data_IF_509499825965
#
_entry.id   IF_509499825965
#
_cell.length_a   1.000
_cell.length_b   1.000
_cell.length_c   1.000
_cell.angle_alpha   90.00
_cell.angle_beta   90.00
_cell.angle_gamma   90.00
#
_symmetry.space_group_name_H-M   'P 1'
#
loop_
_entity.id
_entity.type
_entity.pdbx_description
1 polymer ?
#
# COMPACT_ATOMS: atom_id res chain seq x y z
N UNK A 1 0.73 -4.44 -36.96
CA UNK A 1 1.10 -5.62 -36.15
C UNK A 1 -0.16 -5.31 -34.69
N UNK A 2 0.18 -6.44 -34.06
CA UNK A 2 -0.96 -7.24 -33.00
C UNK A 2 -0.34 -6.24 -31.91
N UNK A 3 -0.69 -5.50 -31.21
CA UNK A 3 -0.92 -5.06 -29.83
C UNK A 3 -0.49 -6.06 -28.57
N UNK A 4 0.18 -7.06 -29.07
CA UNK A 4 0.60 -8.35 -28.17
C UNK A 4 0.49 -7.98 -26.76
N UNK A 5 1.04 -7.14 -26.60
CA UNK A 5 1.14 -6.63 -25.01
C UNK A 5 -0.15 -5.64 -24.23
N UNK A 6 -1.16 -5.82 -24.87
CA UNK A 6 -2.49 -4.74 -23.95
C UNK A 6 -3.27 -5.78 -23.54
N UNK A 7 -3.82 -5.61 -22.68
CA UNK A 7 -4.82 -6.17 -21.94
C UNK A 7 -5.93 -5.37 -22.00
N UNK A 8 -7.26 -5.65 -22.74
CA UNK A 8 -8.50 -5.05 -22.82
C UNK A 8 -9.44 -5.18 -22.26
N UNK A 9 -10.18 -4.27 -21.29
CA UNK A 9 -11.17 -4.98 -20.49
C UNK A 9 -12.63 -4.51 -21.86
N UNK A 10 -13.14 -5.97 -21.79
CA UNK A 10 -14.42 -6.30 -22.58
C UNK A 10 -15.40 -5.18 -22.00
N UNK A 11 -15.63 -4.50 -20.58
CA UNK A 11 -16.64 -3.74 -20.60
C UNK A 11 -16.99 -2.47 -20.40
N UNK A 12 -15.29 -1.84 -20.44
CA UNK A 12 -15.24 -0.43 -20.24
C UNK A 12 -14.78 -0.17 -22.11
N UNK A 13 -13.86 -0.87 -22.16
CA UNK A 13 -12.96 -1.03 -23.37
C UNK A 13 -11.57 -0.50 -23.57
N UNK A 14 -11.38 0.16 -22.07
CA UNK A 14 -9.70 0.21 -21.39
C UNK A 14 -8.88 -0.43 -21.67
N UNK A 15 -8.14 -0.14 -22.40
CA UNK A 15 -6.60 -0.56 -23.00
C UNK A 15 -5.46 -0.25 -21.26
N UNK A 16 -5.35 -1.50 -20.79
CA UNK A 16 -4.23 -1.54 -20.29
C UNK A 16 -2.72 -2.40 -20.68
N UNK A 17 -1.76 -1.52 -20.63
CA UNK A 17 -0.44 -2.08 -21.13
C UNK A 17 0.30 -2.76 -20.39
N UNK A 18 0.73 -4.37 -20.43
CA UNK A 18 1.91 -4.60 -19.89
C UNK A 18 3.44 -4.58 -20.85
N UNK A 19 4.27 -5.58 -20.12
CA UNK A 19 5.05 -4.96 -21.09
C UNK A 19 6.30 -4.38 -21.26
N UNK A 20 6.31 -3.19 -20.62
CA UNK A 20 6.57 -1.73 -19.94
C UNK A 20 7.50 -2.13 -18.59
N UNK A 21 7.46 -3.34 -18.36
CA UNK A 21 8.49 -4.05 -17.36
C UNK A 21 9.67 -4.85 -18.12
N UNK A 22 10.57 -4.21 -18.29
CA UNK A 22 11.80 -4.60 -19.05
C UNK A 22 12.55 -5.29 -18.15
N UNK A 23 12.61 -7.08 -18.11
CA UNK A 23 14.09 -7.58 -17.78
C UNK A 23 14.50 -7.88 -17.91
N UNK A 24 15.82 -7.71 -16.86
CA UNK A 24 17.60 -8.17 -17.05
C UNK A 24 18.02 -9.12 -16.99
N UNK A 25 19.14 -9.48 -17.53
CA UNK A 25 19.42 -11.38 -16.96
C UNK A 25 20.92 -11.07 -16.43
N UNK A 26 21.24 -9.37 -15.88
CA UNK A 26 22.25 -9.67 -15.27
C UNK A 26 21.88 -9.09 -13.56
N UNK A 27 22.54 -9.94 -12.90
CA UNK A 27 22.12 -9.45 -11.23
C UNK A 27 22.23 -8.18 -10.92
N UNK A 28 21.22 -7.97 -9.93
CA UNK A 28 21.00 -6.76 -9.48
C UNK A 28 22.68 -5.85 -8.97
N UNK A 29 22.74 -5.02 -9.01
CA UNK A 29 24.17 -4.44 -8.81
C UNK A 29 23.74 -3.44 -6.96
N UNK A 30 22.44 -3.87 -7.00
CA UNK A 30 22.43 -3.58 -5.18
C UNK A 30 22.83 -4.26 -4.03
N UNK A 31 22.71 -4.14 -3.27
CA UNK A 31 23.38 -4.53 -1.87
C UNK A 31 21.95 -5.43 -1.77
N UNK A 32 22.16 -6.65 -0.92
CA UNK A 32 21.29 -7.55 -0.63
C UNK A 32 20.39 -7.34 0.97
N UNK A 33 19.42 -7.02 0.59
CA UNK A 33 18.59 -6.67 2.36
C UNK A 33 18.54 -7.98 3.03
N UNK A 34 19.30 -7.45 4.30
CA UNK A 34 19.46 -8.18 5.15
C UNK A 34 18.61 -8.14 6.01
N UNK A 35 17.86 -9.34 6.14
CA UNK A 35 16.32 -9.29 7.17
C UNK A 35 17.00 -9.40 8.52
N UNK A 36 16.21 -8.52 9.44
CA UNK A 36 16.51 -8.11 10.86
C UNK A 36 15.76 -9.71 11.37
N UNK A 37 14.40 -9.98 11.03
CA UNK A 37 13.62 -10.89 11.48
C UNK A 37 13.83 -12.24 10.09
N UNK A 38 15.12 -12.97 10.74
CA UNK A 38 15.57 -14.48 9.85
C UNK A 38 14.55 -15.75 10.31
N UNK A 39 13.80 -15.46 11.30
CA UNK A 39 12.86 -16.95 12.38
C UNK A 39 10.97 -16.38 12.09
N UNK A 40 10.64 -17.00 10.91
CA UNK A 40 9.51 -17.21 10.68
C UNK A 40 8.52 -17.04 11.87
N UNK A 41 8.72 -17.46 13.24
CA UNK A 41 7.39 -17.36 14.07
C UNK A 41 8.04 -15.85 14.97
N UNK A 42 8.82 -15.14 14.49
CA UNK A 42 8.93 -13.68 14.80
C UNK A 42 8.25 -12.83 13.94
N UNK A 43 7.85 -13.00 12.67
CA UNK A 43 7.39 -12.56 11.56
C UNK A 43 5.70 -11.86 12.24
N UNK A 44 4.89 -10.73 12.27
CA UNK A 44 3.59 -10.87 12.32
C UNK A 44 2.76 -11.79 11.91
N UNK A 45 1.57 -12.11 11.71
CA UNK A 45 1.09 -12.83 10.88
C UNK A 45 0.21 -12.37 9.51
N UNK A 46 0.18 -10.90 9.83
CA UNK A 46 -0.27 -9.74 8.72
C UNK A 46 0.62 -8.81 8.93
N UNK A 47 0.76 -7.86 7.69
CA UNK A 47 1.43 -6.56 7.53
C UNK A 47 0.52 -5.90 6.63
N UNK A 48 0.07 -4.88 6.59
CA UNK A 48 -0.32 -3.52 6.15
C UNK A 48 0.06 -2.27 5.90
N UNK A 49 0.62 -1.86 5.19
CA UNK A 49 1.83 -0.17 4.96
C UNK A 49 0.59 0.56 4.42
N UNK A 50 -0.81 -0.19 3.56
CA UNK A 50 -1.31 0.73 2.80
C UNK A 50 -2.01 2.42 3.27
N UNK A 51 -2.32 2.84 4.63
CA UNK A 51 -1.91 3.85 5.80
C UNK A 51 -1.39 4.93 5.28
N UNK A 52 -0.26 4.19 4.59
CA UNK A 52 1.02 5.00 4.09
C UNK A 52 0.98 5.27 3.06
N UNK A 53 0.33 4.81 1.98
CA UNK A 53 0.22 4.82 0.73
C UNK A 53 -0.60 6.13 0.15
N UNK A 54 -0.15 6.75 -0.80
CA UNK A 54 -0.82 7.93 -1.96
C UNK A 54 -2.11 7.38 -2.81
N UNK A 55 -2.71 8.27 -3.08
CA UNK A 55 -3.84 7.58 -4.13
C UNK A 55 -3.32 6.68 -5.26
N UNK A 56 -3.95 5.78 -5.48
CA UNK A 56 -2.96 5.37 -6.97
C UNK A 56 -3.33 6.04 -8.24
N UNK A 57 -1.87 5.84 -9.10
CA UNK A 57 -1.67 6.15 -9.95
C UNK A 57 -1.93 5.39 -11.24
N UNK A 58 -2.12 6.52 -11.84
CA UNK A 58 -2.90 5.68 -13.47
C UNK A 58 -1.78 5.90 -14.86
N UNK A 59 -1.06 5.02 -14.67
CA UNK A 59 -0.51 4.98 -16.20
C UNK A 59 -0.67 4.78 -17.60
N UNK A 60 -1.75 5.04 -17.46
CA UNK A 60 -2.78 5.62 -18.63
C UNK A 60 -1.90 4.41 -20.27
N UNK A 61 -2.80 4.94 -20.98
CA UNK A 61 -1.77 3.91 -22.20
C UNK A 61 -0.31 4.15 -22.83
N UNK A 62 0.35 3.40 -21.86
CA UNK A 62 1.83 3.74 -22.03
C UNK A 62 2.75 2.53 -20.96
N UNK A 63 3.86 2.17 -21.48
CA UNK A 63 4.89 1.54 -20.69
C UNK A 63 5.46 1.84 -19.55
N UNK A 64 4.79 2.66 -18.96
CA UNK A 64 5.72 3.40 -18.11
C UNK A 64 5.04 3.06 -16.54
N UNK A 65 4.71 1.22 -15.94
CA UNK A 65 4.57 0.75 -15.03
C UNK A 65 5.66 0.79 -13.73
N UNK A 66 6.97 0.37 -14.13
CA UNK A 66 8.32 0.63 -13.09
C UNK A 66 8.21 1.86 -13.11
N UNK A 67 7.85 3.53 -13.59
CA UNK A 67 8.07 4.42 -13.34
C UNK A 67 7.07 4.71 -12.02
N UNK A 68 5.64 4.43 -12.49
CA UNK A 68 4.54 4.00 -11.40
C UNK A 68 4.99 3.87 -10.47
N UNK A 69 5.43 2.52 -10.16
CA UNK A 69 5.44 1.31 -8.93
C UNK A 69 6.69 2.25 -8.12
N UNK A 70 7.54 2.74 -8.72
CA UNK A 70 8.54 3.49 -7.95
C UNK A 70 8.57 5.09 -7.33
N UNK A 71 7.61 5.67 -8.09
CA UNK A 71 6.93 7.17 -7.61
C UNK A 71 5.99 6.64 -6.28
N UNK A 72 5.24 5.64 -6.52
CA UNK A 72 4.17 5.31 -4.81
C UNK A 72 5.44 4.43 -4.01
N UNK A 73 6.79 4.57 -4.68
CA UNK A 73 7.38 3.72 -3.00
C UNK A 73 7.98 4.52 -2.75
N UNK A 74 8.34 5.90 -3.04
CA UNK A 74 9.08 6.79 -3.27
C UNK A 74 8.35 7.66 -2.02
N UNK A 75 6.92 7.85 -2.74
CA UNK A 75 6.12 8.59 -2.08
C UNK A 75 5.80 8.19 -0.69
N UNK A 76 5.66 6.61 -0.42
CA UNK A 76 5.38 5.89 0.55
C UNK A 76 6.50 6.73 1.81
N UNK A 77 7.67 6.71 1.53
CA UNK A 77 8.52 7.15 2.40
C UNK A 77 8.69 8.56 2.26
N UNK A 78 8.19 9.64 1.63
CA UNK A 78 7.93 11.01 2.18
C UNK A 78 6.80 11.00 3.16
N UNK A 79 5.55 9.97 2.90
CA UNK A 79 4.48 9.58 3.94
C UNK A 79 4.82 9.03 5.22
N UNK A 80 5.90 8.58 5.43
CA UNK A 80 6.33 7.38 6.28
C UNK A 80 7.24 8.42 7.30
N UNK A 81 8.00 8.90 6.69
CA UNK A 81 9.13 10.24 7.19
C UNK A 81 8.82 11.65 7.38
N UNK A 82 8.04 12.00 6.69
CA UNK A 82 7.40 13.47 6.70
C UNK A 82 6.41 13.42 6.98
N UNK A 83 4.75 12.56 7.27
CA UNK A 83 3.36 12.60 7.29
C UNK A 83 3.51 13.74 6.41
N UNK A 84 3.62 13.89 4.79
CA UNK A 84 3.23 14.93 4.03
C UNK A 84 2.97 14.21 3.12
N UNK A 85 2.03 14.37 1.93
CA UNK A 85 1.99 13.81 0.95
C UNK A 85 2.39 14.75 -0.68
N UNK A 86 3.21 14.18 -0.91
CA UNK A 86 3.80 14.52 -2.05
C UNK A 86 3.45 13.86 -3.32
N UNK A 87 3.02 13.91 -4.03
CA UNK A 87 3.26 13.75 -5.66
C UNK A 87 4.91 14.01 -6.36
N UNK A 88 5.23 12.69 -7.18
CA UNK A 88 6.38 12.80 -7.30
C UNK A 88 6.25 12.36 -9.35
N UNK A 89 7.02 13.29 -9.91
CA UNK A 89 6.71 13.20 -11.64
C UNK A 89 7.16 12.11 -12.00
N UNK A 90 6.61 11.24 -12.44
CA UNK A 90 6.68 9.32 -13.09
C UNK A 90 6.88 9.57 -14.38
N UNK A 91 7.29 10.69 -15.00
CA UNK A 91 7.42 10.69 -16.20
C UNK A 91 8.90 11.10 -16.16
N UNK A 92 9.11 12.01 -15.12
CA UNK A 92 10.99 12.16 -14.95
C UNK A 92 11.57 10.92 -14.32
N UNK A 93 10.84 10.27 -13.86
CA UNK A 93 11.51 8.97 -13.86
C UNK A 93 11.81 8.08 -14.71
N UNK A 94 10.62 7.90 -15.09
CA UNK A 94 10.22 7.03 -16.74
C UNK A 94 11.23 7.71 -17.30
N UNK A 95 11.67 8.99 -18.27
CA UNK A 95 12.33 9.63 -19.05
C UNK A 95 13.78 9.20 -18.39
N UNK A 96 14.36 9.25 -17.52
CA UNK A 96 15.89 9.04 -16.69
C UNK A 96 16.02 7.77 -16.84
N UNK A 97 14.99 6.91 -16.36
CA UNK A 97 14.91 5.30 -16.22
C UNK A 97 15.72 4.93 -17.91
N UNK A 98 14.87 5.38 -18.99
CA UNK A 98 15.22 4.81 -20.59
C UNK A 98 17.13 5.49 -20.48
N UNK A 99 16.61 6.69 -20.31
CA UNK A 99 17.92 7.28 -20.79
C UNK A 99 19.27 6.49 -20.02
N UNK A 100 19.17 6.18 -18.69
CA UNK A 100 20.40 5.05 -18.27
C UNK A 100 20.29 3.68 -18.95
N UNK A 101 19.26 2.92 -19.38
CA UNK A 101 19.32 2.07 -19.87
C UNK A 101 19.96 2.02 -21.62
N UNK A 102 20.39 3.45 -21.89
CA UNK A 102 21.16 3.42 -23.50
C UNK A 102 20.03 4.11 -24.14
N UNK A 103 18.80 4.23 -24.00
CA UNK A 103 18.06 5.03 -25.27
C UNK A 103 18.91 6.48 -25.31
N UNK A 104 18.36 7.01 -26.94
CA UNK A 104 19.52 7.64 -27.22
C UNK A 104 18.88 9.18 -27.11
N UNK A 105 19.38 10.15 -26.64
CA UNK A 105 18.70 11.60 -26.28
C UNK A 105 17.61 12.03 -27.35
N UNK A 106 17.97 11.90 -28.64
CA UNK A 106 17.58 12.43 -29.86
C UNK A 106 16.00 11.36 -30.45
N UNK A 107 15.91 10.32 -29.88
CA UNK A 107 15.47 8.89 -30.12
C UNK A 107 14.91 8.21 -29.02
N UNK A 108 14.02 8.69 -27.76
CA UNK A 108 13.20 8.28 -27.12
C UNK A 108 11.86 7.96 -27.34
N UNK A 109 11.55 6.22 -26.97
CA UNK A 109 10.18 5.51 -27.55
C UNK A 109 9.49 5.04 -26.25
N UNK A 110 8.20 4.90 -26.10
CA UNK A 110 7.51 4.39 -24.90
C UNK A 110 8.12 2.70 -25.10
N UNK A 111 9.09 1.94 -24.75
CA UNK A 111 9.43 0.80 -24.27
C UNK A 111 9.61 0.14 -23.52
N UNK A 112 9.03 0.52 -21.99
CA UNK A 112 9.67 0.45 -21.09
C UNK A 112 11.00 0.43 -20.27
N UNK A 113 11.02 -0.05 -18.98
CA UNK A 113 12.52 0.49 -18.53
C UNK A 113 12.37 -0.91 -17.51
N UNK A 114 13.50 -1.17 -16.80
CA UNK A 114 13.71 -1.78 -15.93
C UNK A 114 13.67 -1.20 -14.44
N UNK A 115 13.43 -1.81 -13.21
CA UNK A 115 13.34 -1.47 -11.82
C UNK A 115 14.90 -0.71 -11.36
N UNK A 116 15.77 -1.21 -12.30
CA UNK A 116 17.36 -0.81 -12.08
C UNK A 116 17.51 0.16 -12.35
N UNK A 117 17.01 0.29 -13.76
CA UNK A 117 17.84 1.88 -14.60
C UNK A 117 16.82 3.04 -13.72
N UNK A 118 15.42 2.30 -13.08
CA UNK A 118 14.48 3.58 -12.32
C UNK A 118 15.44 4.05 -11.33
N UNK A 119 15.73 2.79 -10.29
CA UNK A 119 16.53 3.41 -9.33
C UNK A 119 17.79 3.47 -9.61
N UNK A 120 18.92 3.79 -9.99
CA UNK A 120 19.79 4.51 -10.33
C UNK A 120 19.14 5.83 -11.20
N UNK A 121 18.38 6.01 -12.09
CA UNK A 121 18.04 7.32 -11.94
C UNK A 121 17.40 8.34 -10.56
N UNK A 122 16.56 7.76 -9.50
CA UNK A 122 16.55 7.88 -8.51
C UNK A 122 17.79 8.55 -7.77
N UNK A 123 18.63 7.56 -7.84
CA UNK A 123 19.75 7.25 -7.04
C UNK A 123 20.83 9.19 -7.91
N UNK A 124 20.54 9.14 -9.01
CA UNK A 124 21.37 10.10 -10.09
C UNK A 124 20.52 11.45 -9.85
N UNK A 125 19.40 11.68 -9.98
CA UNK A 125 18.79 12.81 -10.65
C UNK A 125 18.29 12.99 -9.52
N UNK A 126 17.64 12.15 -8.60
CA UNK A 126 16.29 12.48 -7.95
C UNK A 126 14.91 12.27 -8.31
N UNK A 127 13.95 12.87 -7.67
CA UNK A 127 12.43 13.54 -8.49
C UNK A 127 11.97 14.62 -8.25
N UNK A 128 11.67 15.34 -8.95
CA UNK A 128 10.86 16.83 -8.98
C UNK A 128 9.61 16.04 -8.54
N UNK A 129 8.56 17.13 -8.52
CA UNK A 129 7.13 16.97 -8.32
C UNK A 129 6.17 16.47 -9.51
N UNK A 130 5.42 16.15 -9.14
CA UNK A 130 4.50 15.29 -10.54
C UNK A 130 3.85 16.77 -11.02
N UNK A 131 3.32 18.20 -10.47
CA UNK A 131 2.98 19.37 -11.26
C UNK A 131 4.40 20.22 -11.93
N UNK A 132 5.12 19.77 -11.53
CA UNK A 132 6.39 20.37 -12.58
C UNK A 132 6.67 19.84 -14.17
N UNK A 133 6.41 18.10 -14.27
CA UNK A 133 6.51 17.86 -15.35
C UNK A 133 5.27 16.84 -15.27
N UNK A 134 3.97 16.98 -15.89
CA UNK A 134 2.60 16.15 -15.53
C UNK A 134 2.94 15.12 -16.05
N UNK A 135 2.00 13.99 -15.77
CA UNK A 135 1.51 12.80 -16.41
C UNK A 135 1.09 12.98 -17.83
N UNK A 136 1.55 13.28 -18.87
CA UNK A 136 0.55 13.91 -19.70
C UNK A 136 1.49 13.16 -21.18
N UNK A 137 0.75 12.44 -22.49
CA UNK A 137 0.60 11.48 -23.21
C UNK A 137 1.89 12.31 -24.28
N UNK A 138 1.88 13.56 -24.05
CA UNK A 138 2.40 14.65 -24.85
C UNK A 138 4.08 14.80 -24.53
N UNK A 139 3.98 14.45 -23.24
CA UNK A 139 5.77 14.61 -22.29
C UNK A 139 6.28 13.22 -22.24
N UNK A 140 5.72 12.36 -22.55
CA UNK A 140 5.79 10.85 -22.51
C UNK A 140 7.41 9.91 -22.74
N UNK A 141 7.44 11.19 -24.51
CA UNK A 141 9.34 10.89 -24.32
C UNK A 141 9.55 12.71 -24.79
N UNK A 142 9.18 13.61 -24.19
CA UNK A 142 10.50 14.95 -24.43
C UNK A 142 10.95 14.70 -23.16
N UNK A 143 12.53 15.18 -23.00
CA UNK A 143 13.53 15.88 -21.88
C UNK A 143 12.27 16.40 -21.27
N UNK A 144 12.86 16.21 -19.65
CA UNK A 144 12.19 17.23 -18.62
C UNK A 144 13.25 18.52 -18.51
N UNK A 145 12.09 19.28 -18.32
CA UNK A 145 13.03 20.73 -18.64
C UNK A 145 14.06 21.00 -17.30
N UNK A 146 14.98 21.89 -17.45
CA UNK A 146 16.36 22.04 -16.73
C UNK A 146 15.55 22.44 -15.02
N UNK A 147 14.36 23.04 -14.85
CA UNK A 147 13.91 23.05 -13.24
C UNK A 147 13.66 22.15 -12.49
N UNK A 148 13.21 21.01 -13.67
CA UNK A 148 12.95 19.43 -13.31
C UNK A 148 14.03 19.26 -12.26
N UNK A 149 15.00 18.93 -13.30
CA UNK A 149 16.36 18.61 -12.17
C UNK A 149 17.21 19.18 -11.80
N UNK A 150 16.71 20.66 -10.92
CA UNK A 150 17.02 21.44 -10.01
C UNK A 150 16.65 21.55 -9.00
N UNK A 151 15.20 20.92 -9.36
CA UNK A 151 14.28 20.75 -8.14
C UNK A 151 14.91 19.07 -7.49
N UNK A 152 15.02 18.33 -8.69
CA UNK A 152 15.01 16.37 -8.48
C UNK A 152 16.21 16.41 -7.27
N UNK A 153 17.31 17.05 -7.61
CA UNK A 153 18.77 17.32 -7.12
C UNK A 153 18.69 17.01 -5.21
N UNK A 154 17.57 17.53 -5.45
CA UNK A 154 17.24 17.92 -3.57
C UNK A 154 16.23 16.88 -3.16
N UNK A 155 16.24 15.34 -3.99
CA UNK A 155 15.15 14.17 -3.49
C UNK A 155 15.81 13.06 -3.75
N UNK A 156 17.24 12.83 -4.03
CA UNK A 156 18.01 11.47 -4.29
C UNK A 156 17.97 10.67 -3.21
N UNK A 157 17.61 9.39 -3.34
CA UNK A 157 17.15 7.90 -2.55
C UNK A 157 18.90 8.35 -2.44
N UNK A 158 19.23 7.55 -1.15
CA UNK A 158 20.25 7.59 -0.52
C UNK A 158 20.73 6.07 -1.01
N UNK A 159 20.19 5.04 -0.72
CA UNK A 159 20.33 3.90 -0.86
C UNK A 159 19.37 2.71 -1.62
N UNK A 160 19.64 1.74 -1.72
CA UNK A 160 18.40 1.01 -2.05
C UNK A 160 19.04 -0.51 -2.39
N UNK A 161 18.03 -1.45 -1.38
CA UNK A 161 18.38 -2.79 -1.47
C UNK A 161 17.81 -4.23 -2.19
N UNK A 162 18.16 -4.79 -2.56
CA UNK A 162 17.84 -6.52 -3.19
C UNK A 162 17.00 -7.04 -2.04
N UNK A 163 15.74 -7.45 -2.32
CA UNK A 163 15.39 -8.49 -1.36
C UNK A 163 15.41 -9.47 -2.45
N UNK A 164 15.73 -10.51 -1.38
CA UNK A 164 16.02 -12.03 -2.41
C UNK A 164 14.38 -12.77 -2.60
N UNK A 165 14.14 -13.14 -3.48
CA UNK A 165 12.67 -14.38 -3.61
C UNK A 165 12.85 -15.33 -2.60
N UNK A 166 12.26 -14.74 -1.36
CA UNK A 166 12.16 -15.84 -0.60
C UNK A 166 11.50 -15.14 0.32
N UNK A 167 10.61 -16.07 1.41
CA UNK A 167 9.05 -15.81 1.83
C UNK A 167 9.57 -14.89 2.74
N UNK A 168 10.72 -15.72 3.70
CA UNK A 168 10.96 -14.89 5.07
C UNK A 168 11.65 -13.32 4.48
N UNK A 169 12.47 -13.16 3.92
CA UNK A 169 12.90 -12.17 3.66
C UNK A 169 12.19 -10.99 3.16
N UNK A 170 11.07 -11.37 1.65
CA UNK A 170 9.98 -10.36 1.49
C UNK A 170 9.26 -10.31 2.43
N UNK A 171 8.62 -10.78 3.60
CA UNK A 171 7.53 -10.98 4.48
C UNK A 171 8.40 -10.08 5.77
N UNK A 172 10.12 -10.14 5.88
CA UNK A 172 10.53 -9.25 6.93
C UNK A 172 10.61 -7.82 6.15
N UNK A 173 10.99 -7.48 5.30
CA UNK A 173 11.04 -6.24 4.91
C UNK A 173 9.92 -5.45 5.00
N UNK A 174 8.78 -6.34 4.85
CA UNK A 174 7.27 -5.33 4.81
C UNK A 174 6.96 -5.15 5.87
N UNK A 175 7.28 -6.19 7.13
CA UNK A 175 7.09 -6.55 8.86
C UNK A 175 8.23 -5.49 9.61
N UNK A 176 9.34 -4.81 8.95
CA UNK A 176 9.93 -3.92 9.03
C UNK A 176 9.42 -2.52 8.45
N UNK A 177 8.37 -2.43 7.99
CA UNK A 177 7.56 -1.15 7.44
C UNK A 177 8.09 -0.46 5.91
N UNK A 178 8.44 -1.72 5.03
CA UNK A 178 8.89 -1.17 4.19
C UNK A 178 8.18 -2.03 3.05
N UNK A 179 7.56 -1.18 2.05
CA UNK A 179 7.13 -1.81 0.34
C UNK A 179 8.55 -2.08 -0.09
N UNK A 180 8.36 -3.19 -1.30
CA UNK A 180 9.31 -3.09 -2.18
C UNK A 180 8.81 -3.56 -3.59
N UNK A 181 9.39 -2.94 -4.23
CA UNK A 181 8.53 -2.67 -5.87
C UNK A 181 9.18 -4.59 -6.76
N UNK A 182 8.32 -4.90 -7.78
CA UNK A 182 8.97 -6.27 -7.84
C UNK A 182 8.32 -6.38 -9.35
N UNK A 183 8.79 -7.27 -10.44
CA UNK A 183 8.22 -7.65 -11.65
C UNK A 183 7.57 -8.86 -12.28
N UNK A 184 6.66 -9.00 -12.50
CA UNK A 184 6.03 -10.51 -12.88
C UNK A 184 5.61 -10.54 -14.21
N UNK A 185 5.55 -11.79 -14.82
CA UNK A 185 4.88 -12.42 -16.16
C UNK A 185 3.29 -11.63 -15.62
N UNK A 186 2.45 -10.87 -16.60
CA UNK A 186 0.67 -11.15 -16.43
C UNK A 186 0.72 -12.43 -17.33
N UNK A 187 -0.49 -12.96 -16.92
CA UNK A 187 -0.89 -14.06 -17.62
C UNK A 187 -2.61 -13.74 -17.69
N UNK A 188 -3.16 -14.40 -18.99
CA UNK A 188 -4.48 -13.88 -18.79
C UNK A 188 -5.40 -14.61 -17.75
N UNK A 189 -5.05 -14.74 -16.35
CA UNK A 189 -5.52 -15.30 -15.12
C UNK A 189 -5.25 -14.25 -14.51
N UNK A 190 -4.51 -13.02 -14.84
CA UNK A 190 -3.86 -11.82 -13.90
C UNK A 190 -5.75 -10.61 -14.11
N UNK A 191 -5.97 -11.18 -15.84
CA UNK A 191 -6.92 -10.20 -15.88
C UNK A 191 -8.17 -10.51 -15.24
N UNK A 192 -8.38 -11.40 -14.83
CA UNK A 192 -9.66 -11.53 -14.08
C UNK A 192 -9.46 -11.30 -12.68
N UNK A 193 -8.62 -10.72 -12.48
CA UNK A 193 -7.98 -9.76 -11.02
C UNK A 193 -9.85 -9.04 -10.72
N UNK A 194 -9.66 -8.09 -11.73
CA UNK A 194 -10.91 -6.78 -11.77
C UNK A 194 -12.43 -7.93 -11.21
N UNK A 195 -12.68 -8.89 -12.05
CA UNK A 195 -13.70 -9.39 -11.73
C UNK A 195 -14.24 -10.70 -10.29
N UNK A 196 -12.31 -10.41 -9.85
CA UNK A 196 -12.46 -11.23 -8.75
C UNK A 196 -12.34 -10.46 -6.99
N UNK A 197 -12.32 -9.05 -7.34
CA UNK A 197 -12.77 -8.05 -6.09
C UNK A 197 -10.97 -7.97 -6.03
N UNK A 198 -10.32 -7.69 -7.18
CA UNK A 198 -8.76 -7.28 -7.03
C UNK A 198 -7.77 -8.63 -6.45
N UNK A 199 -8.86 -10.12 -6.62
CA UNK A 199 -7.74 -11.56 -6.54
C UNK A 199 -7.35 -12.00 -7.69
N UNK A 200 -5.62 -11.80 -7.51
CA UNK A 200 -5.31 -12.16 -8.62
C UNK A 200 -5.27 -14.07 -9.07
N UNK A 201 -5.98 -14.93 -9.22
CA UNK A 201 -5.96 -16.28 -9.36
C UNK A 201 -4.49 -16.70 -10.16
N UNK A 202 -3.94 -18.01 -9.55
CA UNK A 202 -2.77 -18.44 -9.79
C UNK A 202 -2.71 -18.98 -11.70
N UNK A 203 -1.94 -18.63 -12.19
CA UNK A 203 -2.12 -19.28 -13.62
C UNK A 203 -2.31 -20.41 -13.87
N UNK A 204 -3.25 -20.90 -14.79
CA UNK A 204 -3.29 -22.33 -15.10
C UNK A 204 -1.76 -22.62 -16.40
N UNK A 205 -0.97 -23.11 -15.60
CA UNK A 205 0.33 -23.44 -15.81
C UNK A 205 0.07 -25.06 -16.74
N UNK A 206 0.66 -25.41 -17.80
CA UNK A 206 1.69 -24.71 -19.06
C UNK A 206 0.87 -23.75 -19.73
N UNK A 207 -0.71 -24.49 -19.83
CA UNK A 207 -1.49 -23.94 -20.78
C UNK A 207 -1.97 -22.07 -20.90
N UNK A 208 -1.58 -21.33 -19.95
CA UNK A 208 -1.51 -19.95 -19.84
C UNK A 208 0.18 -19.41 -20.82
N UNK A 209 0.80 -20.21 -20.19
CA UNK A 209 1.93 -19.79 -20.73
C UNK A 209 2.38 -19.56 -22.15
N UNK A 210 1.64 -21.13 -22.66
CA UNK A 210 2.16 -21.33 -23.80
C UNK A 210 0.57 -20.15 -25.26
N UNK A 211 -0.23 -19.46 -24.59
CA UNK A 211 -0.82 -18.30 -25.42
C UNK A 211 0.15 -17.39 -25.02
N UNK A 212 -0.47 -16.59 -26.69
CA UNK A 212 0.45 -15.65 -27.05
C UNK A 212 -0.04 -14.34 -26.29
N UNK A 213 -0.11 -13.82 -24.99
CA UNK A 213 -0.14 -12.38 -24.67
C UNK A 213 0.29 -12.15 -22.97
N UNK A 214 1.95 -12.33 -22.98
CA UNK A 214 2.45 -12.09 -21.47
C UNK A 214 3.03 -11.26 -22.21
N UNK A 215 2.82 -9.84 -21.33
CA UNK A 215 3.60 -8.71 -21.02
C UNK A 215 4.42 -8.60 -19.32
N UNK A 216 5.53 -8.65 -19.03
CA UNK A 216 6.03 -8.05 -17.74
C UNK A 216 5.62 -6.86 -17.28
N UNK A 217 4.72 -7.04 -16.22
CA UNK A 217 4.19 -5.55 -15.23
C UNK A 217 4.59 -5.39 -13.78
N UNK A 218 5.47 -4.44 -13.65
CA UNK A 218 5.96 -4.08 -11.96
C UNK A 218 4.99 -3.54 -11.23
N UNK A 219 5.17 -3.77 -10.00
CA UNK A 219 3.75 -3.57 -9.04
C UNK A 219 4.54 -3.31 -7.84
N UNK A 220 3.61 -2.63 -6.42
CA UNK A 220 4.20 -2.42 -5.64
C UNK A 220 3.83 -3.77 -4.25
N UNK A 221 4.97 -3.96 -3.76
CA UNK A 221 4.55 -5.13 -2.34
C UNK A 221 3.91 -4.00 -1.62
N UNK A 222 3.13 -4.04 -0.25
CA UNK A 222 3.06 -3.15 1.09
C UNK A 222 2.24 -3.81 1.67
N UNK A 223 2.40 -4.99 2.02
CA UNK A 223 1.69 -6.20 2.74
C UNK A 223 1.64 -7.33 2.82
N UNK A 224 1.14 -8.16 3.81
CA UNK A 224 0.72 -9.68 3.17
C UNK A 224 0.37 -10.20 4.87
N UNK A 225 -0.75 -11.23 4.24
CA UNK A 225 -1.86 -11.88 5.17
C UNK A 225 -1.94 -13.68 5.06
N UNK A 226 -1.16 -14.29 6.17
CA UNK A 226 -0.96 -15.35 6.11
C UNK A 226 -2.24 -16.21 6.38
N UNK A 227 -3.09 -15.21 6.42
CA UNK A 227 -4.61 -16.63 6.80
C UNK A 227 -5.15 -16.15 5.25
N UNK A 228 -5.18 -15.38 4.44
CA UNK A 228 -5.57 -15.86 3.20
C UNK A 228 -4.20 -16.19 2.44
N UNK A 229 -2.81 -16.33 2.88
CA UNK A 229 -2.07 -16.83 2.32
C UNK A 229 -1.71 -15.97 0.60
N UNK A 230 -1.38 -14.31 1.34
CA UNK A 230 -1.31 -13.38 -0.08
C UNK A 230 -0.24 -12.61 0.09
N UNK A 231 0.04 -11.41 -0.75
CA UNK A 231 0.81 -10.21 -0.74
C UNK A 231 -0.17 -9.38 -0.93
N UNK A 232 -0.02 -8.22 -0.43
CA UNK A 232 -0.91 -6.98 -0.42
C UNK A 232 -0.13 -6.10 -1.53
N UNK A 233 -1.05 -6.09 -2.76
CA UNK A 233 0.36 -5.28 -3.33
C UNK A 233 -0.66 -3.72 -4.28
N UNK A 234 0.42 -2.50 -4.82
CA UNK A 234 -0.78 -1.57 -5.43
C UNK A 234 0.16 -1.87 -6.51
N UNK A 235 -1.26 -1.13 -7.69
CA UNK A 235 -0.86 -1.66 -9.21
C UNK A 235 -1.48 0.06 -9.29
N UNK A 236 -1.17 0.34 -10.76
CA UNK A 236 -0.44 1.39 -11.27
C UNK A 236 -1.98 1.69 -12.85
N UNK A 237 -3.08 1.08 -12.44
CA UNK A 237 -4.35 1.07 -13.24
C UNK A 237 -5.38 1.99 -13.16
N UNK A 238 -5.06 3.01 -11.83
CA UNK A 238 -6.11 4.05 -11.71
C UNK A 238 -7.31 3.01 -10.50
N UNK A 239 -7.88 4.03 -9.86
CA UNK A 239 -9.06 3.43 -8.98
C UNK A 239 -10.09 2.65 -9.43
N UNK A 240 -10.42 2.95 -10.95
CA UNK A 240 -11.39 2.65 -11.55
C UNK A 240 -11.14 1.01 -11.55
N UNK A 241 -10.16 0.32 -11.95
CA UNK A 241 -9.89 -0.79 -12.23
C UNK A 241 -10.59 -2.14 -11.67
N UNK A 242 -10.84 -1.80 -10.41
CA UNK A 242 -11.67 -2.85 -9.72
C UNK A 242 -13.12 -2.07 -9.53
N UNK A 243 -13.84 -2.55 -10.28
CA UNK A 243 -15.80 -2.16 -9.85
C UNK A 243 -16.23 -2.38 -8.58
N UNK A 244 -15.56 -2.07 -7.55
CA UNK A 244 -16.81 -1.20 -6.28
C UNK A 244 -16.71 -0.09 -6.11
N UNK A 245 -17.60 0.63 -5.62
CA UNK A 245 -18.06 2.12 -5.19
C UNK A 245 -17.86 2.12 -4.24
N UNK A 246 -16.59 2.29 -3.70
CA UNK A 246 -16.03 2.19 -2.14
C UNK A 246 -15.14 3.46 -2.31
N UNK A 247 -15.27 4.67 -2.72
CA UNK A 247 -14.58 6.09 -3.26
C UNK A 247 -13.89 6.41 -2.00
N UNK A 248 -12.59 7.22 -2.76
CA UNK A 248 -11.61 7.38 -1.87
C UNK A 248 -11.03 7.65 -0.49
N UNK A 249 -10.70 6.19 -0.05
CA UNK A 249 -9.93 5.80 1.25
C UNK A 249 -8.98 4.40 1.16
N UNK A 250 -9.50 3.39 0.17
CA UNK A 250 -8.87 2.26 0.43
C UNK A 250 -8.56 1.93 -1.00
N UNK A 251 -7.19 2.13 -1.31
CA UNK A 251 -6.51 1.92 -2.73
C UNK A 251 -6.56 0.11 -2.84
N UNK A 252 -7.21 -0.33 -3.72
CA UNK A 252 -7.11 -1.72 -4.04
C UNK A 252 -6.04 -2.54 -4.25
N UNK A 253 -6.01 -3.88 -3.79
CA UNK A 253 -4.80 -4.48 -3.43
C UNK A 253 -5.13 -5.54 -4.20
N UNK A 254 -3.96 -5.91 -4.98
CA UNK A 254 -4.03 -7.41 -5.67
C UNK A 254 -3.16 -8.22 -4.78
N UNK A 255 -4.23 -8.80 -4.48
CA UNK A 255 -4.25 -10.16 -3.55
C UNK A 255 -3.35 -11.53 -4.60
N UNK A 256 -2.57 -11.83 -4.20
CA UNK A 256 -1.97 -13.29 -4.67
C UNK A 256 -2.34 -14.88 -3.61
N UNK A 257 -4.09 -15.30 -4.44
CA UNK A 257 -4.11 -16.13 -4.03
C UNK A 257 -3.82 -17.70 -4.02
N UNK A 258 -2.71 -18.29 -2.87
CA UNK A 258 -2.85 -19.82 -2.87
C UNK A 258 -3.89 -20.71 -2.97
N UNK A 259 -4.11 -21.53 -3.37
CA UNK A 259 -5.12 -22.73 -2.74
C UNK A 259 -4.41 -23.45 -1.97
N UNK A 260 -5.34 -23.65 -0.68
CA UNK A 260 -4.86 -24.36 0.35
C UNK A 260 -4.09 -25.62 0.40
N UNK A 261 -3.02 -26.06 0.92
CA UNK A 261 -2.18 -27.20 0.98
C UNK A 261 -0.72 -27.12 1.14
N UNK A 262 -0.06 -26.80 2.26
CA UNK A 262 1.25 -26.81 2.99
C UNK A 262 1.70 -25.91 2.46
N UNK A 263 1.86 -24.83 3.76
CA UNK A 263 2.56 -23.28 2.89
C UNK A 263 4.05 -22.66 2.72
N UNK A 264 4.48 -23.09 3.37
CA UNK A 264 6.10 -22.92 3.11
C UNK A 264 6.71 -23.25 1.96
N UNK A 265 6.92 -24.37 1.88
CA UNK A 265 7.36 -24.58 -0.02
C UNK A 265 6.71 -24.28 -1.07
N UNK A 266 5.59 -24.26 -1.15
CA UNK A 266 4.88 -24.07 -2.44
C UNK A 266 4.92 -22.22 -2.67
N UNK A 267 4.93 -21.48 -1.57
CA UNK A 267 5.24 -20.30 -2.30
C UNK A 267 6.36 -19.34 -2.45
N UNK A 268 7.60 -20.49 -1.99
CA UNK A 268 8.96 -20.30 -2.76
C UNK A 268 9.09 -20.89 -4.43
N UNK A 269 8.40 -22.14 -4.59
CA UNK A 269 8.02 -23.03 -5.68
C UNK A 269 7.23 -22.17 -6.37
N UNK A 270 6.28 -21.30 -6.05
CA UNK A 270 5.29 -20.84 -6.91
C UNK A 270 5.78 -19.69 -7.50
N UNK A 271 6.34 -18.61 -6.74
CA UNK A 271 7.52 -18.01 -7.32
C UNK A 271 8.72 -17.84 -8.21
N UNK A 272 9.01 -18.95 -8.28
CA UNK A 272 9.81 -19.81 -8.92
C UNK A 272 9.14 -19.81 -10.51
N UNK A 273 8.00 -20.58 -9.75
CA UNK A 273 6.70 -20.96 -11.34
C UNK A 273 6.38 -19.47 -11.95
N UNK A 274 5.93 -18.67 -11.51
CA UNK A 274 5.41 -17.66 -11.68
C UNK A 274 6.82 -16.88 -12.77
N UNK A 275 8.05 -17.00 -12.75
CA UNK A 275 8.90 -16.28 -13.24
C UNK A 275 9.18 -14.95 -12.71
N UNK A 276 8.85 -14.92 -11.13
CA UNK A 276 9.30 -13.49 -10.61
C UNK A 276 10.69 -13.14 -10.68
N UNK A 277 10.81 -12.56 -11.68
CA UNK A 277 12.72 -12.14 -11.75
C UNK A 277 12.93 -11.67 -10.92
N UNK A 278 14.41 -11.79 -10.20
CA UNK A 278 15.49 -11.04 -9.40
C UNK A 278 15.51 -9.61 -8.98
N UNK A 279 14.10 -9.17 -9.37
CA UNK A 279 13.81 -7.91 -9.13
C UNK A 279 12.91 -7.58 -8.01
N UNK A 280 13.63 -7.52 -7.30
CA UNK A 280 13.30 -6.62 -5.64
C UNK A 280 13.89 -5.86 -5.24
N UNK A 281 13.58 -4.67 -5.21
CA UNK A 281 14.05 -3.33 -4.53
C UNK A 281 13.08 -2.44 -3.35
N UNK A 282 14.38 -2.32 -2.64
CA UNK A 282 13.30 -1.35 -1.40
C UNK A 282 14.29 0.35 -1.50
N UNK A 283 13.62 1.10 -1.30
CA UNK A 283 14.13 2.57 -1.34
C UNK A 283 14.18 3.01 0.10
N UNK A 284 15.42 3.59 0.35
CA UNK A 284 15.79 4.36 1.67
C UNK A 284 16.13 5.80 1.45
N UNK A 285 15.47 6.52 2.27
CA UNK A 285 15.69 8.15 2.53
C UNK A 285 16.29 8.12 3.72
N UNK A 286 17.40 8.05 4.22
CA UNK A 286 18.53 7.44 5.67
C UNK A 286 18.62 8.70 6.36
N UNK A 287 18.47 8.51 7.37
CA UNK A 287 18.60 9.85 8.63
C UNK A 287 19.17 11.41 8.75
N UNK A 288 19.92 11.40 7.50
CA UNK A 288 20.34 12.74 6.69
C UNK A 288 19.78 13.50 7.00
N UNK A 289 18.13 13.23 6.65
CA UNK A 289 16.98 14.04 6.60
C UNK A 289 16.01 14.70 7.43
N UNK A 290 16.70 13.78 8.73
CA UNK A 290 15.83 14.38 9.86
C UNK A 290 16.01 15.46 10.28
N UNK A 291 17.25 15.47 10.26
CA UNK A 291 17.99 16.97 10.80
C UNK A 291 17.27 18.27 9.75
N UNK A 292 17.50 18.10 8.63
CA UNK A 292 16.54 19.17 7.76
C UNK A 292 15.19 19.25 7.81
N UNK A 293 14.23 18.40 8.08
CA UNK A 293 13.11 18.75 8.58
C UNK A 293 13.44 18.88 10.14
N UNK A 294 13.73 18.64 11.19
CA UNK A 294 13.96 19.67 11.93
C UNK A 294 14.01 20.95 12.32
N UNK A 295 15.23 21.66 11.31
CA UNK A 295 15.35 22.69 10.62
C UNK A 295 14.63 23.29 10.19
N UNK A 296 13.28 22.96 9.41
CA UNK A 296 12.45 22.96 8.72
C UNK A 296 11.26 23.71 9.70
N UNK A 297 11.04 22.60 10.41
CA UNK A 297 10.09 22.41 11.40
C UNK A 297 9.87 23.59 12.46
N UNK A 298 11.16 23.34 13.19
CA UNK A 298 11.61 24.38 14.14
C UNK A 298 11.44 25.84 13.55
N UNK A 299 11.81 26.28 12.14
CA UNK A 299 11.48 27.14 11.61
C UNK A 299 9.52 27.81 11.35
N UNK A 300 9.01 26.59 11.18
CA UNK A 300 7.15 26.24 11.03
C UNK A 300 6.58 26.94 12.03
N UNK A 301 7.03 25.92 13.50
CA UNK A 301 6.32 26.01 14.98
C UNK A 301 6.45 27.90 15.31
N UNK A 302 7.67 28.34 14.18
CA UNK A 302 7.61 29.61 15.30
C UNK A 302 6.40 30.88 14.68
N UNK A 303 5.61 30.39 13.84
CA UNK A 303 4.84 31.37 12.69
C UNK A 303 2.80 30.90 12.71
N UNK A 304 2.61 30.23 13.56
CA UNK A 304 1.44 30.05 13.60
C UNK A 304 0.53 29.76 15.16
N UNK A 305 -1.11 30.38 15.20
CA UNK A 305 -1.02 30.36 16.62
C UNK A 305 -1.86 29.07 16.69
N UNK A 306 -2.60 28.59 17.79
CA UNK A 306 -3.26 27.48 18.53
C UNK A 306 -4.43 27.27 18.45
N UNK A 307 -4.76 26.48 18.58
CA UNK A 307 -6.27 25.66 18.24
C UNK A 307 -7.44 26.18 18.90
N UNK A 308 -8.72 25.23 18.57
CA UNK A 308 -9.89 26.15 19.61
C UNK A 308 -10.52 24.72 19.71
N UNK A 309 -10.62 24.78 20.84
CA UNK A 309 -11.40 23.34 21.85
C UNK A 309 -12.52 22.78 21.68
N UNK A 310 -12.26 21.53 21.48
CA UNK A 310 -13.72 20.89 22.06
C UNK A 310 -13.27 20.27 23.29
N UNK A 311 -14.08 20.27 24.19
CA UNK A 311 -13.64 19.83 25.55
C UNK A 311 -13.74 18.37 25.94
N UNK A 312 -12.76 17.53 25.81
CA UNK A 312 -12.39 16.47 26.53
C UNK A 312 -13.24 15.89 27.24
N UNK A 313 -13.65 16.41 27.86
CA UNK A 313 -14.82 15.99 29.75
C UNK A 313 -15.99 15.80 28.58
N UNK A 314 -16.58 16.24 27.72
CA UNK A 314 -17.63 16.06 27.46
C UNK A 314 -17.79 14.29 26.27
N UNK A 315 -16.61 14.31 25.97
CA UNK A 315 -16.81 12.65 24.97
C UNK A 315 -16.46 11.61 26.13
N UNK A 316 -15.65 11.94 27.07
CA UNK A 316 -15.62 10.58 28.00
C UNK A 316 -16.65 10.38 28.68
N UNK A 317 -17.56 11.54 29.40
CA UNK A 317 -19.14 11.46 29.84
C UNK A 317 -20.31 10.84 29.23
N UNK A 318 -20.27 11.07 27.65
CA UNK A 318 -20.97 10.39 26.56
C UNK A 318 -20.41 8.36 26.52
N UNK A 319 -19.06 8.14 26.56
CA UNK A 319 -18.77 6.68 26.41
C UNK A 319 -19.31 6.29 28.08
N UNK A 320 -19.18 6.61 29.01
CA UNK A 320 -19.73 6.00 30.34
C UNK A 320 -21.47 5.80 30.56
N UNK A 321 -21.92 7.03 29.56
CA UNK A 321 -23.36 7.14 29.72
C UNK A 321 -24.12 5.98 28.65
N UNK A 322 -22.92 5.46 27.61
CA UNK A 322 -23.45 4.18 26.76
C UNK A 322 -23.08 3.17 27.35
N UNK A 323 -22.04 3.31 28.27
CA UNK A 323 -21.95 1.85 29.46
C UNK A 323 -23.14 1.75 30.42
N UNK A 324 -23.68 2.92 30.76
CA UNK A 324 -24.98 2.46 32.09
C UNK A 324 -25.69 2.28 31.35
N UNK A 325 -26.40 3.04 29.73
CA UNK A 325 -27.69 2.57 28.98
C UNK A 325 -27.50 0.92 28.74
N UNK A 326 -26.07 0.86 28.68
CA UNK A 326 -25.90 -0.71 27.55
C UNK A 326 -26.13 -1.66 29.19
N UNK A 327 -26.11 -1.66 29.98
CA UNK A 327 -26.51 -2.22 30.86
C UNK A 327 -27.09 -1.90 31.67
N UNK A 328 -28.11 -1.68 31.29
CA UNK A 328 -29.66 -1.09 31.94
C UNK A 328 -30.69 -2.06 31.33
N UNK A 329 -29.92 -2.23 29.71
CA UNK A 329 -30.82 -2.79 28.91
C UNK A 329 -30.56 -4.28 28.52
N UNK A 330 -29.44 -4.80 28.93
CA UNK A 330 -28.22 -6.20 28.51
C UNK A 330 -27.82 -6.28 30.00
N UNK A 331 -28.44 -7.37 30.72
CA UNK A 331 -28.46 -7.71 31.99
C UNK A 331 -27.22 -8.56 32.30
N UNK A 332 -26.22 -8.60 31.19
CA UNK A 332 -25.01 -9.82 31.38
C UNK A 332 -24.13 -8.43 30.79
N UNK A 333 -22.97 -7.69 31.71
CA UNK A 333 -21.81 -6.82 31.65
C UNK A 333 -21.41 -7.20 29.53
N UNK A 334 -21.22 -6.01 28.90
CA UNK A 334 -20.53 -6.45 27.60
C UNK A 334 -18.66 -6.24 27.77
N UNK A 335 -18.15 -6.18 27.10
CA UNK A 335 -16.96 -6.18 26.77
C UNK A 335 -16.00 -4.42 27.22
N UNK A 336 -15.67 -4.83 27.87
CA UNK A 336 -14.76 -3.25 28.56
C UNK A 336 -14.39 -2.76 27.39
N UNK A 337 -14.94 -1.29 27.92
CA UNK A 337 -14.89 -0.50 27.35
C UNK A 337 -13.58 0.76 27.29
N UNK A 338 -12.83 1.05 26.53
CA UNK A 338 -11.83 2.62 26.86
C UNK A 338 -12.57 3.52 26.81
N UNK A 339 -12.51 4.58 27.83
CA UNK A 339 -13.07 5.40 28.05
C UNK A 339 -11.95 6.44 28.20
N UNK A 340 -12.48 6.94 26.61
CA UNK A 340 -11.33 7.95 26.04
C UNK A 340 -12.34 8.70 24.40
N UNK A 341 -11.47 9.69 24.24
CA UNK A 341 -12.15 9.88 22.70
C UNK A 341 -11.76 8.72 21.42
N UNK A 342 -11.81 8.92 20.41
CA UNK A 342 -11.49 8.24 19.14
C UNK A 342 -10.18 8.09 19.32
N UNK A 343 -9.84 9.42 19.06
CA UNK A 343 -8.57 9.63 18.66
C UNK A 343 -7.39 8.98 19.54
N UNK A 344 -7.72 9.28 21.20
CA UNK A 344 -7.25 8.48 22.37
C UNK A 344 -6.83 6.80 21.93
N UNK A 345 -8.15 6.19 21.67
CA UNK A 345 -8.49 4.83 21.56
C UNK A 345 -7.22 4.26 20.08
N UNK A 346 -7.57 4.77 19.06
CA UNK A 346 -6.24 4.67 18.03
C UNK A 346 -5.31 5.01 18.44
N UNK A 347 -4.97 6.02 19.14
CA UNK A 347 -3.01 5.92 19.24
C UNK A 347 -2.88 4.97 20.49
N UNK A 348 -3.70 4.69 21.55
CA UNK A 348 -3.44 3.46 22.42
C UNK A 348 -3.23 2.07 21.49
N UNK A 349 -4.40 1.84 20.45
CA UNK A 349 -4.46 0.72 19.67
C UNK A 349 -3.07 1.02 18.87
N UNK A 350 -2.59 1.87 18.57
CA UNK A 350 -1.47 1.87 17.09
C UNK A 350 -0.14 2.17 18.05
N UNK A 351 0.05 3.05 19.12
CA UNK A 351 1.25 3.55 19.40
C UNK A 351 1.71 3.34 21.14
N UNK A 352 0.81 2.47 21.88
CA UNK A 352 1.26 2.05 23.43
C UNK A 352 2.31 1.31 22.87
N UNK A 353 3.30 0.99 23.27
CA UNK A 353 4.05 -0.32 23.39
C UNK A 353 3.78 -1.10 24.31
N UNK A 354 3.19 -1.11 25.19
CA UNK A 354 3.14 -2.16 26.50
C UNK A 354 1.51 -3.07 26.36
N UNK A 355 0.57 -1.83 26.15
CA UNK A 355 -0.86 -3.20 25.83
C UNK A 355 -1.06 -2.62 24.17
N UNK A 356 -0.22 -3.44 23.36
CA UNK A 356 -1.22 -2.64 21.97
C UNK A 356 -1.85 -3.91 21.22
N UNK A 357 -3.50 -3.53 21.61
CA UNK A 357 -4.63 -4.36 21.29
C UNK A 357 -5.36 -3.77 19.90
N UNK A 358 -5.23 -4.30 18.50
CA UNK A 358 -6.72 -4.06 17.76
C UNK A 358 -7.66 -3.05 18.34
N UNK A 359 -8.09 -2.06 17.66
CA UNK A 359 -8.98 -1.79 18.04
C UNK A 359 -10.52 -2.22 17.18
N UNK A 360 -11.56 -2.39 18.09
CA UNK A 360 -12.46 -3.12 17.59
C UNK A 360 -13.43 -1.97 18.05
N UNK A 361 -14.35 -1.27 17.01
CA UNK A 361 -15.15 0.05 16.75
C UNK A 361 -16.92 -0.56 16.79
N UNK A 362 -17.98 -0.36 17.91
CA UNK A 362 -18.95 -0.48 17.70
C UNK A 362 -19.61 0.92 17.79
N UNK A 363 -20.72 0.96 16.59
CA UNK A 363 -21.68 2.29 16.71
C UNK A 363 -22.72 1.67 16.75
N UNK A 364 -23.18 1.69 18.09
CA UNK A 364 -24.86 1.62 18.56
C UNK A 364 -26.20 2.62 17.52
N UNK A 365 -27.13 1.39 17.10
CA UNK A 365 -28.41 2.53 16.68
C UNK A 365 -29.64 1.95 17.50
N UNK A 366 -29.99 2.26 18.47
CA UNK A 366 -31.43 1.51 18.98
C UNK A 366 -32.93 1.69 17.53
N UNK A 367 -32.24 1.43 16.23
CA UNK A 367 -33.61 1.19 15.51
C UNK A 367 -33.79 0.15 15.15
N UNK A 368 -33.27 -0.95 15.09
CA UNK A 368 -33.83 -2.10 14.32
C UNK A 368 -33.95 -3.07 15.68
N UNK A 369 -34.57 -3.95 15.41
CA UNK A 369 -35.04 -5.68 16.41
C UNK A 369 -33.28 -6.10 15.72
N UNK A 370 -32.98 -6.18 15.29
CA UNK A 370 -31.27 -7.00 14.78
C UNK A 370 -30.78 -5.94 15.68
N UNK A 371 -30.49 -4.86 16.12
CA UNK A 371 -29.40 -4.50 16.95
C UNK A 371 -29.74 -5.34 18.24
N UNK A 372 -30.98 -5.56 18.89
CA UNK A 372 -31.44 -6.05 20.26
C UNK A 372 -30.50 -7.56 20.19
N UNK A 373 -30.55 -8.40 19.14
CA UNK A 373 -30.67 -9.44 19.11
C UNK A 373 -29.01 -9.86 18.94
N UNK A 374 -28.22 -8.80 18.23
CA UNK A 374 -26.87 -8.65 18.34
C UNK A 374 -26.24 -8.39 19.58
N UNK A 375 -27.10 -7.56 20.09
CA UNK A 375 -26.22 -7.23 21.43
C UNK A 375 -26.58 -8.36 22.56
N UNK A 376 -27.72 -8.97 22.53
CA UNK A 376 -27.66 -9.97 23.32
C UNK A 376 -27.53 -11.39 23.31
N UNK A 377 -27.06 -11.78 22.26
CA UNK A 377 -26.59 -12.85 21.73
C UNK A 377 -24.94 -13.00 21.26
N UNK A 378 -24.34 -12.00 20.96
CA UNK A 378 -23.28 -11.37 20.54
C UNK A 378 -22.30 -10.98 21.54
N UNK A 379 -22.63 -9.54 21.93
CA UNK A 379 -21.89 -8.93 22.78
C UNK A 379 -21.80 -9.41 23.86
N UNK A 380 -23.04 -9.95 24.70
CA UNK A 380 -23.28 -10.07 25.76
C UNK A 380 -23.07 -11.73 26.16
N UNK A 381 -22.59 -12.45 24.75
CA UNK A 381 -21.73 -13.78 25.27
C UNK A 381 -20.57 -13.95 25.80
N UNK A 382 -20.36 -14.74 27.00
CA UNK A 382 -19.14 -15.04 27.74
C UNK A 382 -17.97 -14.74 26.78
N UNK A 383 -17.99 -16.06 26.02
CA UNK A 383 -16.82 -16.34 24.98
C UNK A 383 -16.11 -15.31 24.15
N UNK A 384 -17.32 -14.59 24.21
CA UNK A 384 -17.09 -13.44 22.95
C UNK A 384 -16.39 -12.32 23.86
N UNK A 385 -17.00 -12.04 25.15
CA UNK A 385 -16.64 -10.70 26.04
C UNK A 385 -14.93 -11.15 26.39
N UNK A 386 -14.83 -12.57 26.53
CA UNK A 386 -13.06 -12.91 27.22
C UNK A 386 -12.86 -13.18 25.86
N UNK A 387 -13.02 -13.26 24.55
CA UNK A 387 -11.78 -12.74 23.42
C UNK A 387 -11.66 -11.76 23.48
N UNK A 388 -12.76 -10.51 23.51
CA UNK A 388 -12.67 -9.00 22.79
C UNK A 388 -12.11 -8.68 24.19
N UNK A 389 -12.26 -8.72 25.09
CA UNK A 389 -11.20 -8.25 26.34
C UNK A 389 -9.80 -8.68 26.68
N UNK A 390 -9.56 -9.65 26.00
CA UNK A 390 -8.17 -10.48 26.05
C UNK A 390 -7.21 -10.07 24.42
N UNK A 391 -7.89 -9.49 23.55
CA UNK A 391 -7.77 -9.24 21.96
C UNK A 391 -7.45 -8.00 21.44
N UNK A 392 -8.69 -7.43 21.66
CA UNK A 392 -8.95 -6.00 21.40
C UNK A 392 -8.87 -4.82 22.46
N UNK A 393 -8.89 -3.94 21.73
CA UNK A 393 -9.44 -2.33 22.64
C UNK A 393 -10.83 -1.93 21.86
N UNK A 394 -11.73 -1.81 23.07
CA UNK A 394 -12.89 -1.93 22.54
C UNK A 394 -13.42 -0.38 22.74
N UNK A 395 -13.95 0.45 21.54
CA UNK A 395 -14.54 1.16 21.72
C UNK A 395 -15.69 1.57 20.82
N UNK A 396 -16.83 2.61 21.60
CA UNK A 396 -18.39 2.06 21.52
C UNK A 396 -18.80 3.75 21.41
N UNK A 397 -19.73 3.66 20.74
CA UNK A 397 -20.17 5.03 20.56
C UNK A 397 -21.70 5.18 20.17
N UNK A 398 -23.21 5.45 20.59
CA UNK A 398 -24.73 5.70 20.50
C UNK A 398 -24.58 6.64 19.80
N UNK A 399 -24.79 5.77 18.17
CA UNK A 399 -25.17 7.01 17.64
C UNK A 399 -27.13 7.71 16.82
N UNK A 400 -27.73 6.64 18.35
CA UNK A 400 -29.32 6.73 18.40
C UNK A 400 -29.57 7.96 18.11
N UNK A 401 -28.86 9.12 18.78
CA UNK A 401 -29.43 10.95 18.40
C UNK A 401 -28.89 11.41 17.87
N UNK A 402 -29.44 12.17 16.83
CA UNK A 402 -28.86 12.96 15.59
C UNK A 402 -27.63 13.73 16.23
N UNK A 403 -27.58 14.01 17.14
CA UNK A 403 -26.64 15.00 17.55
C UNK A 403 -25.01 14.58 18.19
N UNK A 404 -25.45 12.56 18.06
CA UNK A 404 -24.23 11.99 18.10
C UNK A 404 -23.94 11.58 16.42
N UNK A 405 -24.57 11.16 16.21
CA UNK A 405 -24.61 11.21 14.55
C UNK A 405 -23.55 11.76 13.51
N UNK A 406 -23.91 13.24 14.29
CA UNK A 406 -23.40 14.43 13.68
C UNK A 406 -22.01 14.27 13.95
N UNK A 407 -21.21 14.19 15.12
CA UNK A 407 -20.06 14.34 15.23
C UNK A 407 -19.19 12.52 15.29
#
# INVERSE_FOLDING_TARGET
>A
MADEDCYVDEQTGRKYHVGGCLISNEPSPFQKFGASMVDPSKLPSSVDLRQLMTPIEDQGDTNSCVANTLAGAYEFLIMKNHRKHIDVSRLFIYYNARRIGGAHKDYIKDNGCTVVHAISALKKYGCCKENMFEFNMQNLNKKPPAICYDDAKNYRIAEADSVKINLIDMKSCLAEGYPFAFGILTYKSFHDAAKNGGRVPMPKLPYESQNASHGAHAMLAVGYSDLSQCFIVRNSWGNNWLLNDLQLSHVPVLVFTGNKINAENKLQNQASSMNIYDWQERLFITDKSEELVKKIKDNISKKLPLEQEVSENRIQLAIEEFERNFAEVYPSAGPALFIGSLNEAINHSLFDPVDRRPLLLYLHRNRTPSTHVFCKNILCNSEIIDYIDKNYLFWAWDCTRDANYQR
#
